data_IF_540639344297
#
_entry.id   IF_540639344297
#
_cell.length_a   1.000
_cell.length_b   1.000
_cell.length_c   1.000
_cell.angle_alpha   90.00
_cell.angle_beta   90.00
_cell.angle_gamma   90.00
#
_symmetry.space_group_name_H-M   'P 1'
#
loop_
_entity.id
_entity.type
_entity.pdbx_description
1 polymer ?
#
# COMPACT_ATOMS: atom_id res chain seq x y z
N UNK A 1 1.41 -23.94 -36.22
CA UNK A 1 0.50 -22.52 -35.70
C UNK A 1 1.52 -22.23 -34.57
N UNK A 2 1.73 -21.02 -34.62
CA UNK A 2 2.58 -20.06 -33.55
C UNK A 2 1.53 -19.76 -32.25
N UNK A 3 1.96 -20.84 -31.34
CA UNK A 3 1.10 -20.38 -30.10
C UNK A 3 1.51 -18.74 -29.34
N UNK A 4 0.98 -18.31 -30.34
CA UNK A 4 1.21 -16.70 -29.41
C UNK A 4 0.90 -16.67 -28.27
N UNK A 5 1.82 -17.07 -27.23
CA UNK A 5 1.78 -16.53 -25.74
C UNK A 5 1.03 -15.33 -25.47
N UNK A 6 0.04 -15.11 -25.32
CA UNK A 6 -0.75 -13.39 -24.75
C UNK A 6 0.28 -13.00 -23.91
N UNK A 7 0.89 -11.59 -24.57
CA UNK A 7 1.48 -10.61 -23.54
C UNK A 7 0.47 -9.64 -23.16
N UNK A 8 0.45 -9.44 -21.59
CA UNK A 8 -0.35 -8.40 -21.34
C UNK A 8 0.03 -7.45 -20.42
N UNK A 9 0.36 -6.37 -20.78
CA UNK A 9 0.67 -5.26 -20.54
C UNK A 9 -0.19 -4.38 -19.33
N UNK A 10 0.00 -3.98 -17.73
CA UNK A 10 -0.50 -3.76 -17.16
C UNK A 10 -0.04 -2.23 -17.11
N UNK A 11 -0.91 -1.00 -16.94
CA UNK A 11 -0.78 0.26 -16.85
C UNK A 11 -1.07 0.68 -15.49
N UNK A 12 0.34 1.42 -14.30
CA UNK A 12 -0.37 1.66 -13.07
C UNK A 12 0.58 0.69 -11.93
N UNK A 13 1.14 1.27 -11.47
CA UNK A 13 2.04 -0.40 -10.63
C UNK A 13 1.71 0.12 -8.63
N UNK A 14 0.52 1.04 -9.21
CA UNK A 14 -0.11 1.04 -7.46
C UNK A 14 -0.47 -0.81 -6.89
N UNK A 15 -1.40 -1.11 -5.72
CA UNK A 15 -1.82 -1.98 -5.25
C UNK A 15 -2.32 -2.84 -6.32
N UNK A 16 -3.52 -2.24 -6.78
CA UNK A 16 -4.20 -2.72 -7.93
C UNK A 16 -3.52 -2.92 -9.31
N UNK A 17 -2.35 -2.59 -9.51
CA UNK A 17 -1.69 -3.04 -10.71
C UNK A 17 -0.89 -3.57 -10.62
N UNK A 18 -0.76 -4.06 -9.02
CA UNK A 18 0.83 -4.72 -8.78
C UNK A 18 0.25 -5.91 -8.44
N UNK A 19 -1.10 -6.19 -7.88
CA UNK A 19 -1.76 -7.65 -7.80
C UNK A 19 -2.15 -8.22 -8.70
N UNK A 20 -2.76 -7.19 -10.06
CA UNK A 20 -3.04 -8.19 -11.38
C UNK A 20 -2.16 -8.55 -11.83
N UNK A 21 -0.97 -7.86 -12.10
CA UNK A 21 0.16 -8.62 -12.60
C UNK A 21 0.83 -9.03 -11.72
N UNK A 22 1.13 -9.55 -10.64
CA UNK A 22 1.50 -10.69 -10.05
C UNK A 22 0.65 -11.95 -10.25
N UNK A 23 -0.77 -11.74 -10.03
CA UNK A 23 -1.95 -12.77 -10.04
C UNK A 23 -1.81 -13.76 -11.87
N UNK A 24 -1.12 -12.43 -13.16
CA UNK A 24 -1.17 -13.05 -14.21
C UNK A 24 0.23 -13.84 -14.56
N UNK A 25 1.40 -13.34 -13.74
CA UNK A 25 2.95 -13.80 -13.78
C UNK A 25 2.60 -15.29 -13.40
N UNK A 26 2.01 -15.39 -12.00
CA UNK A 26 1.84 -16.36 -11.11
C UNK A 26 0.92 -17.62 -12.10
N UNK A 27 0.13 -17.08 -12.56
CA UNK A 27 -0.46 -18.08 -13.86
C UNK A 27 -0.11 -18.40 -15.23
N UNK A 28 1.33 -18.09 -15.46
CA UNK A 28 2.39 -17.95 -16.00
C UNK A 28 2.01 -17.64 -17.41
N UNK A 29 1.45 -16.40 -17.24
CA UNK A 29 1.16 -15.12 -18.42
C UNK A 29 2.37 -14.28 -18.11
N UNK A 30 2.97 -13.86 -19.67
CA UNK A 30 3.93 -12.85 -19.48
C UNK A 30 3.29 -11.61 -19.91
N UNK A 31 3.82 -10.81 -18.33
CA UNK A 31 3.38 -9.48 -18.60
C UNK A 31 4.54 -8.53 -17.88
N UNK A 32 4.05 -7.29 -18.67
CA UNK A 32 4.64 -5.88 -18.38
C UNK A 32 3.97 -5.21 -17.54
N UNK A 33 4.50 -4.50 -16.45
CA UNK A 33 4.39 -3.31 -15.76
C UNK A 33 4.85 -2.08 -15.91
N UNK A 34 3.84 -0.94 -16.57
CA UNK A 34 4.00 0.27 -16.49
C UNK A 34 3.78 0.95 -15.50
N UNK A 35 4.69 1.96 -15.09
CA UNK A 35 4.31 3.18 -14.50
C UNK A 35 5.18 4.80 -14.82
N UNK A 36 4.39 5.94 -14.74
CA UNK A 36 4.94 7.17 -15.24
C UNK A 36 5.92 7.59 -13.44
N UNK A 37 5.81 6.75 -13.02
CA UNK A 37 6.70 7.44 -11.26
C UNK A 37 8.07 6.98 -11.46
N UNK A 38 8.70 7.15 -10.78
CA UNK A 38 10.07 6.90 -10.70
C UNK A 38 9.92 5.18 -9.84
N UNK A 39 9.48 4.72 -8.83
CA UNK A 39 9.05 3.65 -7.96
C UNK A 39 7.24 3.52 -8.14
N UNK A 40 7.60 2.15 -7.49
CA UNK A 40 6.46 1.26 -7.52
C UNK A 40 5.90 2.04 -6.30
N UNK A 41 4.65 1.36 -6.22
CA UNK A 41 3.71 1.76 -5.15
C UNK A 41 2.10 2.71 -5.05
N UNK A 42 2.43 3.69 -6.26
CA UNK A 42 1.39 4.99 -6.12
C UNK A 42 0.93 5.34 -4.81
N UNK A 43 -0.39 5.62 -4.87
CA UNK A 43 -0.94 6.03 -3.27
C UNK A 43 -0.09 5.58 -2.10
N UNK A 44 0.42 4.29 -2.13
CA UNK A 44 0.90 3.87 -0.77
C UNK A 44 2.55 3.92 -0.79
N UNK A 45 2.55 4.99 -1.68
CA UNK A 45 4.23 5.13 -1.69
C UNK A 45 4.75 6.07 -0.48
N UNK A 46 6.12 5.99 -0.19
CA UNK A 46 6.24 6.98 0.70
C UNK A 46 6.98 7.78 0.31
N UNK A 47 6.98 8.92 0.65
CA UNK A 47 7.78 10.37 0.46
C UNK A 47 9.02 10.15 1.14
N UNK A 48 10.40 10.98 0.44
CA UNK A 48 11.41 10.81 1.48
C UNK A 48 11.66 12.31 1.44
N UNK A 49 12.28 12.96 2.69
CA UNK A 49 12.51 14.09 2.70
C UNK A 49 14.01 14.05 3.50
N UNK A 50 14.08 14.70 3.30
CA UNK A 50 16.17 15.21 4.32
C UNK A 50 15.88 16.49 4.82
N UNK A 51 15.92 16.33 6.33
CA UNK A 51 15.72 17.23 7.46
C UNK A 51 16.92 18.67 7.30
N UNK A 52 17.03 19.49 7.97
CA UNK A 52 18.31 20.37 8.06
C UNK A 52 18.97 19.80 9.27
N UNK A 53 18.94 18.58 9.83
CA UNK A 53 20.16 18.34 10.56
C UNK A 53 20.15 17.11 9.95
N UNK A 54 20.12 17.02 8.42
CA UNK A 54 20.50 15.40 7.59
C UNK A 54 19.57 14.17 7.74
N UNK A 55 18.78 14.24 8.59
CA UNK A 55 18.42 12.56 8.87
C UNK A 55 17.04 12.87 7.79
N UNK A 56 16.69 11.42 7.22
CA UNK A 56 16.16 10.70 6.11
C UNK A 56 14.80 10.58 7.00
N UNK A 57 13.91 11.44 6.29
CA UNK A 57 12.42 11.68 7.09
C UNK A 57 11.66 10.78 6.26
N UNK A 58 10.60 9.65 6.63
CA UNK A 58 9.96 9.28 5.41
C UNK A 58 7.83 9.57 5.67
N UNK A 59 7.33 9.63 4.60
CA UNK A 59 5.96 10.06 4.96
C UNK A 59 4.83 9.48 3.71
N UNK A 60 4.13 8.79 4.46
CA UNK A 60 2.66 7.99 3.74
C UNK A 60 2.01 9.17 3.56
N UNK A 61 1.85 10.03 2.72
CA UNK A 61 0.97 11.23 2.36
C UNK A 61 0.05 10.59 1.33
N UNK A 62 -0.04 9.54 1.06
CA UNK A 62 -1.14 8.58 0.47
C UNK A 62 -2.33 8.01 1.36
N UNK A 63 -1.83 6.92 1.51
CA UNK A 63 -2.94 5.82 2.48
C UNK A 63 -1.62 5.19 3.41
N UNK A 64 -1.72 6.08 4.56
CA UNK A 64 -1.22 5.96 5.89
C UNK A 64 -1.82 5.00 6.47
N UNK A 65 -2.68 4.26 6.37
CA UNK A 65 -3.04 2.81 7.15
C UNK A 65 -4.28 2.26 6.12
N UNK A 66 -4.32 0.91 5.96
CA UNK A 66 -5.69 0.43 5.87
C UNK A 66 -6.28 -0.59 6.47
N UNK A 67 -7.54 -0.90 6.53
CA UNK A 67 -7.94 -2.00 7.09
C UNK A 67 -8.81 -3.15 6.34
N UNK A 68 -9.04 -4.52 6.97
CA UNK A 68 -9.09 -5.24 6.06
C UNK A 68 -10.70 -5.91 6.97
N UNK A 69 -11.84 -6.45 5.67
CA UNK A 69 -12.73 -6.47 6.02
C UNK A 69 -13.11 -7.84 4.94
N UNK A 70 -12.17 -7.96 3.98
CA UNK A 70 -12.81 -8.99 3.29
C UNK A 70 -11.05 -10.24 3.34
N UNK A 71 -12.03 -11.85 3.85
CA UNK A 71 -11.05 -12.87 4.08
C UNK A 71 -10.04 -13.12 3.43
N UNK A 72 -10.12 -12.90 1.93
CA UNK A 72 -8.79 -13.13 1.23
C UNK A 72 -7.75 -12.52 1.21
N UNK A 73 -8.06 -11.01 1.24
CA UNK A 73 -7.10 -10.01 1.48
C UNK A 73 -6.48 -10.35 2.46
N UNK A 74 -7.05 -10.69 3.80
CA UNK A 74 -6.84 -11.18 5.28
C UNK A 74 -5.82 -12.21 5.28
N UNK A 75 -5.58 -13.38 4.16
CA UNK A 75 -5.20 -14.54 4.31
C UNK A 75 -3.33 -13.41 4.09
N UNK A 76 -3.72 -12.97 2.47
CA UNK A 76 -2.63 -11.84 1.84
C UNK A 76 -1.84 -11.08 3.14
N UNK A 77 -2.60 -10.45 3.97
CA UNK A 77 -2.22 -9.47 4.89
C UNK A 77 -1.24 -10.03 6.10
N UNK A 78 -1.97 -11.28 6.50
CA UNK A 78 -1.28 -11.92 7.16
C UNK A 78 -0.24 -12.54 6.77
N UNK A 79 0.48 -13.06 5.96
CA UNK A 79 1.16 -13.86 5.13
C UNK A 79 2.57 -12.42 5.01
N UNK A 80 2.00 -11.38 4.71
CA UNK A 80 3.34 -9.98 4.65
C UNK A 80 3.47 -9.35 6.08
N UNK A 81 2.45 -10.01 7.16
CA UNK A 81 2.95 -9.75 8.36
C UNK A 81 3.70 -10.69 9.00
N UNK A 82 3.26 -11.78 8.35
CA UNK A 82 4.41 -13.01 8.75
C UNK A 82 6.10 -13.05 8.26
N UNK A 83 6.01 -12.03 7.23
CA UNK A 83 7.80 -11.36 6.51
C UNK A 83 7.83 -10.05 6.84
N UNK A 84 7.13 -9.32 7.90
CA UNK A 84 7.60 -8.35 8.64
C UNK A 84 7.10 -7.37 7.64
N UNK A 85 6.75 -7.48 6.46
CA UNK A 85 6.68 -6.36 5.63
C UNK A 85 5.54 -5.49 6.13
N UNK A 86 4.11 -5.61 6.89
CA UNK A 86 3.62 -4.90 7.61
C UNK A 86 3.15 -5.48 8.97
N UNK A 87 2.78 -4.47 9.79
CA UNK A 87 2.40 -4.43 11.18
C UNK A 87 1.06 -3.87 11.58
N UNK A 88 0.20 -4.45 12.07
CA UNK A 88 -0.94 -3.92 13.03
C UNK A 88 -0.54 -2.51 13.59
N UNK A 89 -1.28 -1.41 13.10
CA UNK A 89 -0.84 0.03 13.64
C UNK A 89 -1.94 0.43 15.41
N UNK A 90 -1.12 -0.07 16.22
CA UNK A 90 -1.75 0.05 18.02
C UNK A 90 -1.80 1.39 18.19
N UNK A 91 -2.84 2.24 17.79
CA UNK A 91 -2.50 3.51 18.11
C UNK A 91 -3.67 3.64 18.15
N UNK A 92 -3.86 5.38 19.23
CA UNK A 92 -5.07 5.93 19.90
C UNK A 92 -5.52 6.52 18.56
N UNK A 93 -6.99 6.60 18.00
CA UNK A 93 -7.51 7.94 17.30
C UNK A 93 -8.15 8.55 18.19
N UNK A 94 -8.33 9.62 17.59
CA UNK A 94 -9.11 10.63 17.73
C UNK A 94 -9.79 11.84 16.83
N UNK A 95 -10.49 12.53 16.81
CA UNK A 95 -10.59 13.81 15.83
C UNK A 95 -10.65 14.78 16.87
N UNK A 96 -10.11 16.04 16.20
CA UNK A 96 -9.59 17.69 16.47
C UNK A 96 -10.78 18.28 16.05
N UNK A 97 -11.65 18.74 16.92
CA UNK A 97 -12.91 19.53 17.07
C UNK A 97 -12.50 21.29 17.34
N UNK A 98 -11.99 21.81 15.48
CA UNK A 98 -11.33 23.20 15.50
C UNK A 98 -12.53 23.94 16.57
N UNK A 99 -13.78 24.30 16.58
CA UNK A 99 -14.44 25.23 16.90
C UNK A 99 -13.99 25.22 18.94
N UNK A 100 -14.12 23.82 19.41
CA UNK A 100 -13.90 23.82 20.73
C UNK A 100 -12.59 23.59 21.41
N UNK A 101 -11.34 23.75 20.16
CA UNK A 101 -10.07 23.22 20.54
C UNK A 101 -9.62 21.96 21.32
N UNK A 102 -10.76 20.64 21.29
CA UNK A 102 -10.57 19.85 21.93
C UNK A 102 -10.64 18.37 21.00
N UNK A 103 -9.72 17.12 21.37
CA UNK A 103 -10.04 15.93 20.88
C UNK A 103 -11.41 15.29 21.01
N UNK A 104 -12.10 14.79 20.60
CA UNK A 104 -13.22 14.29 20.71
C UNK A 104 -12.88 12.89 19.97
N UNK A 105 -14.08 12.14 20.12
CA UNK A 105 -14.68 10.75 19.46
C UNK A 105 -12.94 9.75 19.82
N UNK A 106 -12.62 9.54 20.80
CA UNK A 106 -11.21 9.09 21.25
C UNK A 106 -11.51 7.74 21.16
N UNK A 107 -10.42 6.76 20.01
CA UNK A 107 -11.15 5.32 20.32
C UNK A 107 -9.24 4.55 20.68
N UNK A 108 -9.54 4.05 21.73
CA UNK A 108 -8.56 3.42 22.39
C UNK A 108 -8.69 1.74 21.63
N UNK A 109 -7.62 1.74 21.25
CA UNK A 109 -7.43 0.08 20.93
C UNK A 109 -6.87 -0.74 22.42
N UNK A 110 -7.73 -1.57 22.84
CA UNK A 110 -7.27 -1.94 24.01
C UNK A 110 -5.51 -3.23 23.86
#
# INVERSE_FOLDING_TARGET
>A
MQNTVAKVAVVGSGISGSVCAATLARNGISVTLFDSARGPGGRMSQRREISEDGRELLFDHGAPYFTVTNPDVLSVVTEWESRGLVAEWKSNFGSFDCFTNKIVNTEHQA
#
